data_IF_574700539478
#
_entry.id   IF_574700539478
#
_cell.length_a   1.000
_cell.length_b   1.000
_cell.length_c   1.000
_cell.angle_alpha   90.00
_cell.angle_beta   90.00
_cell.angle_gamma   90.00
#
_symmetry.space_group_name_H-M   'P 1'
#
loop_
_entity.id
_entity.type
_entity.pdbx_description
1 polymer ?
#
# COMPACT_ATOMS: atom_id res chain seq x y z
N UNK A 1 19.35 -1.73 9.68
CA UNK A 1 19.15 -2.31 8.45
C UNK A 1 19.65 -2.48 7.12
N UNK A 2 20.02 -3.03 6.69
CA UNK A 2 20.32 -2.51 4.57
C UNK A 2 19.14 -2.48 3.74
N UNK A 3 18.83 -1.21 3.61
CA UNK A 3 17.51 -1.22 2.96
C UNK A 3 17.32 -1.55 1.53
N UNK A 4 18.37 -1.34 0.82
CA UNK A 4 19.25 -1.04 -0.83
C UNK A 4 18.77 -3.03 -0.82
N UNK A 5 19.52 -3.53 0.54
CA UNK A 5 19.40 -5.01 -0.08
C UNK A 5 18.02 -5.55 0.18
N UNK A 6 17.24 -4.91 1.10
CA UNK A 6 15.78 -5.54 1.63
C UNK A 6 15.13 -5.31 0.39
N UNK A 7 15.06 -4.01 -0.22
CA UNK A 7 14.41 -3.81 -1.55
C UNK A 7 14.86 -4.92 -2.47
N UNK A 8 15.81 -5.13 -2.97
CA UNK A 8 16.29 -6.02 -3.52
C UNK A 8 15.56 -7.35 -3.76
N UNK A 9 15.75 -7.99 -2.07
CA UNK A 9 14.90 -9.31 -1.78
C UNK A 9 13.51 -9.30 -1.89
N UNK A 10 12.39 -7.99 -1.48
CA UNK A 10 11.46 -7.59 -2.07
C UNK A 10 11.18 -7.83 -3.56
N UNK A 11 11.72 -7.29 -4.08
CA UNK A 11 11.70 -7.25 -5.63
C UNK A 11 11.86 -8.71 -6.10
N UNK A 12 12.43 -9.26 -5.74
CA UNK A 12 12.90 -10.47 -6.25
C UNK A 12 11.73 -11.71 -6.17
N UNK A 13 11.34 -11.82 -4.43
CA UNK A 13 10.70 -12.79 -4.08
C UNK A 13 9.72 -11.96 -4.78
N UNK A 14 8.86 -11.30 -4.93
CA UNK A 14 7.33 -10.71 -5.50
C UNK A 14 7.28 -10.67 -6.55
N UNK A 15 8.65 -10.28 -7.71
CA UNK A 15 8.70 -9.93 -8.88
C UNK A 15 7.51 -8.60 -8.93
N UNK A 16 7.83 -7.26 -8.08
CA UNK A 16 7.38 -6.57 -8.28
C UNK A 16 7.40 -5.65 -9.14
N UNK A 17 5.88 -4.84 -9.86
CA UNK A 17 6.02 -4.22 -11.15
C UNK A 17 6.98 -2.43 -10.49
N UNK A 18 6.66 -1.85 -9.18
CA UNK A 18 6.72 -1.03 -8.80
C UNK A 18 8.15 -1.14 -7.35
N UNK A 19 8.70 -0.07 -7.30
CA UNK A 19 9.48 0.16 -5.92
C UNK A 19 8.85 -0.19 -4.57
N UNK A 20 9.16 -0.90 -3.34
CA UNK A 20 8.68 -0.76 -1.78
C UNK A 20 9.27 0.88 -1.68
N UNK A 21 8.48 1.11 -0.69
CA UNK A 21 8.46 2.27 -0.53
C UNK A 21 8.98 2.34 1.07
N UNK A 22 9.72 3.24 1.20
CA UNK A 22 10.04 3.68 2.97
C UNK A 22 9.36 5.08 3.60
N UNK A 23 8.53 5.31 4.62
CA UNK A 23 7.70 6.19 4.56
C UNK A 23 8.07 6.91 5.56
N UNK A 24 7.95 8.16 6.23
CA UNK A 24 8.16 8.81 7.72
C UNK A 24 7.51 10.10 7.51
N UNK A 25 6.95 10.08 8.67
CA UNK A 25 6.02 11.84 8.79
C UNK A 25 7.04 12.26 10.21
N UNK A 26 6.80 13.62 9.37
CA UNK A 26 8.07 14.47 10.22
C UNK A 26 7.44 15.66 11.08
N UNK A 27 7.80 15.96 12.32
CA UNK A 27 7.39 17.01 13.47
C UNK A 27 7.60 18.30 12.57
N UNK A 28 8.80 18.95 11.94
CA UNK A 28 9.62 19.97 11.39
C UNK A 28 9.78 19.49 9.78
N UNK A 29 9.27 20.63 8.83
CA UNK A 29 9.41 20.49 7.76
C UNK A 29 11.02 20.63 7.52
N UNK A 30 11.50 21.39 8.50
CA UNK A 30 13.66 21.47 8.41
C UNK A 30 13.93 19.97 8.11
N UNK A 31 13.69 19.18 8.73
CA UNK A 31 13.78 17.84 9.46
C UNK A 31 13.93 16.83 7.73
N UNK A 32 13.10 17.70 6.54
CA UNK A 32 12.68 16.82 5.51
C UNK A 32 14.25 16.53 4.87
N UNK A 33 14.74 15.54 4.11
CA UNK A 33 15.69 14.98 3.63
C UNK A 33 15.48 15.67 2.38
N UNK A 34 16.73 15.99 1.33
CA UNK A 34 16.57 16.14 0.06
C UNK A 34 16.00 15.47 -1.01
N UNK A 35 14.59 16.00 -1.43
CA UNK A 35 13.47 14.98 -1.58
C UNK A 35 12.62 16.44 -2.68
N UNK A 36 12.22 16.05 -3.92
CA UNK A 36 11.56 16.30 -4.71
C UNK A 36 10.20 17.32 -3.91
N UNK A 37 9.40 18.39 -3.83
CA UNK A 37 8.62 18.88 -3.78
C UNK A 37 7.36 19.22 -5.04
N UNK A 38 6.61 18.79 -4.98
CA UNK A 38 5.96 18.59 -6.42
C UNK A 38 5.45 20.96 -6.72
N UNK A 39 4.84 21.28 -5.40
CA UNK A 39 4.95 22.95 -5.44
C UNK A 39 6.05 23.25 -6.24
N UNK A 40 7.55 22.68 -5.95
CA UNK A 40 8.44 23.21 -5.97
C UNK A 40 9.05 23.19 -7.57
N UNK A 41 8.73 21.86 -7.85
CA UNK A 41 9.34 21.55 -8.73
C UNK A 41 8.70 22.07 -10.06
N UNK A 42 6.99 21.63 -9.87
CA UNK A 42 6.33 21.52 -11.07
C UNK A 42 5.36 23.17 -10.92
N UNK A 43 5.45 23.70 -10.17
CA UNK A 43 4.06 24.57 -9.79
C UNK A 43 2.80 24.32 -9.17
N UNK A 44 3.12 22.65 -8.84
CA UNK A 44 1.98 22.16 -8.95
C UNK A 44 1.52 21.57 -7.47
N UNK A 45 0.07 21.79 -6.93
CA UNK A 45 -0.23 20.73 -5.91
C UNK A 45 -0.84 19.27 -6.81
N UNK A 46 -0.74 18.20 -5.25
CA UNK A 46 -0.51 16.87 -5.66
C UNK A 46 -1.47 16.07 -4.62
N UNK A 47 -2.12 15.19 -4.88
CA UNK A 47 -2.68 14.30 -4.24
C UNK A 47 -1.45 13.77 -3.21
N UNK A 48 -1.67 13.40 -1.79
CA UNK A 48 -0.75 12.23 -1.43
C UNK A 48 -0.40 11.24 -1.94
N UNK A 49 -1.34 10.33 -2.70
CA UNK A 49 -1.10 9.13 -3.35
C UNK A 49 -0.55 9.32 -4.29
N UNK A 50 -0.30 10.83 -5.55
CA UNK A 50 0.11 11.15 -6.42
C UNK A 50 1.87 11.14 -5.98
N UNK A 51 2.25 11.92 -4.49
CA UNK A 51 3.41 11.36 -4.68
C UNK A 51 3.94 9.84 -3.80
N UNK A 52 3.49 9.11 -3.51
CA UNK A 52 3.54 7.74 -3.51
C UNK A 52 2.88 7.11 -5.27
N UNK A 53 3.09 7.13 -5.86
CA UNK A 53 3.11 6.99 -7.29
C UNK A 53 4.50 7.84 -7.91
N UNK A 54 4.76 8.99 -7.67
CA UNK A 54 5.90 9.84 -8.22
C UNK A 54 7.11 8.78 -7.53
N UNK A 55 7.43 8.44 -6.30
CA UNK A 55 8.15 7.39 -5.51
C UNK A 55 7.70 6.18 -5.89
N UNK A 56 6.66 5.29 -5.98
CA UNK A 56 6.86 3.87 -6.42
C UNK A 56 7.32 3.71 -7.91
N UNK A 57 6.99 4.14 -9.03
CA UNK A 57 6.57 4.38 -10.05
C UNK A 57 8.38 5.07 -10.93
N UNK A 58 8.37 6.49 -10.79
CA UNK A 58 9.74 7.38 -10.86
C UNK A 58 10.67 7.20 -10.53
N UNK A 59 10.69 6.39 -9.15
CA UNK A 59 11.97 6.54 -8.75
C UNK A 59 12.35 7.47 -7.47
N UNK A 60 11.28 7.86 -7.39
CA UNK A 60 11.66 9.60 -6.80
C UNK A 60 11.57 9.51 -5.21
N UNK A 61 13.00 10.13 -4.68
CA UNK A 61 12.33 10.77 -3.12
C UNK A 61 11.69 11.76 -3.33
N UNK A 62 10.51 11.74 -2.70
CA UNK A 62 9.61 12.96 -2.65
C UNK A 62 8.84 13.44 -0.99
N UNK A 63 9.12 14.28 -1.32
CA UNK A 63 8.35 15.15 0.23
C UNK A 63 7.04 15.69 0.17
N UNK A 64 6.42 16.11 0.99
CA UNK A 64 4.88 16.68 0.75
C UNK A 64 4.89 17.28 2.13
N UNK A 65 4.35 18.72 2.07
CA UNK A 65 4.23 19.62 3.38
C UNK A 65 2.67 19.75 3.01
N UNK A 66 1.58 20.64 3.41
CA UNK A 66 1.02 21.71 3.79
C UNK A 66 0.65 22.37 2.15
N UNK A 67 1.35 23.16 1.42
CA UNK A 67 1.54 23.15 0.37
C UNK A 67 1.58 22.46 -0.88
N UNK A 68 2.16 21.58 -0.95
CA UNK A 68 2.23 20.53 -2.26
C UNK A 68 0.97 19.80 -1.89
N UNK A 69 0.05 20.06 -1.51
CA UNK A 69 -1.07 18.75 -0.88
C UNK A 69 -2.45 19.69 -1.47
N UNK A 70 -3.27 18.86 -2.44
CA UNK A 70 -4.89 19.58 -2.49
C UNK A 70 -5.91 18.54 -2.49
N UNK A 71 -5.86 17.27 -2.12
CA UNK A 71 -6.55 16.46 -1.61
C UNK A 71 -7.38 17.02 -0.39
N UNK A 72 -8.83 17.43 -0.14
CA UNK A 72 -9.02 17.66 1.65
C UNK A 72 -8.85 16.48 2.18
N UNK A 73 -9.80 15.21 1.60
CA UNK A 73 -9.85 14.25 2.91
C UNK A 73 -8.17 13.71 3.60
N UNK A 74 -7.26 13.69 2.30
CA UNK A 74 -6.03 12.83 2.80
C UNK A 74 -5.19 14.51 3.46
N UNK A 75 -5.55 15.78 3.44
CA UNK A 75 -5.25 16.44 4.04
C UNK A 75 -5.87 16.52 5.98
N UNK A 76 -6.99 16.64 5.87
CA UNK A 76 -7.90 16.07 6.86
C UNK A 76 -7.01 14.86 7.85
N UNK A 77 -7.25 13.93 6.99
CA UNK A 77 -6.25 12.67 7.77
C UNK A 77 -5.05 13.00 8.32
N UNK A 78 -4.14 13.41 7.29
CA UNK A 78 -2.78 13.61 8.02
C UNK A 78 -2.50 15.01 8.62
N UNK A 79 -3.44 15.57 9.04
CA UNK A 79 -3.44 16.81 10.14
C UNK A 79 -2.85 17.86 9.65
N UNK A 80 -2.65 18.01 8.18
CA UNK A 80 -2.26 19.18 7.16
C UNK A 80 -3.21 20.26 6.91
N UNK A 81 -4.13 19.99 7.93
CA UNK A 81 -5.32 21.51 7.57
C UNK A 81 -5.01 22.14 9.32
N UNK A 82 -5.66 23.84 9.48
CA UNK A 82 -5.49 23.88 10.53
C UNK A 82 -6.42 23.40 11.86
N UNK A 83 -6.42 23.81 12.84
CA UNK A 83 -7.14 23.23 14.32
C UNK A 83 -8.66 23.31 14.08
N UNK A 84 -8.64 22.50 12.95
CA UNK A 84 -10.72 21.84 12.63
C UNK A 84 -10.55 20.70 12.96
N UNK A 85 -11.73 20.02 13.53
CA UNK A 85 -12.33 18.90 13.83
C UNK A 85 -12.83 17.88 12.61
N UNK A 86 -11.22 17.65 12.64
CA UNK A 86 -11.25 16.19 11.29
C UNK A 86 -12.08 15.39 10.52
N UNK A 87 -12.84 14.81 12.09
CA UNK A 87 -13.95 14.05 12.27
C UNK A 87 -15.03 14.54 11.45
N UNK A 88 -15.62 15.70 11.86
CA UNK A 88 -16.63 16.08 11.36
C UNK A 88 -16.68 16.61 10.16
N UNK A 89 -15.55 17.33 9.82
CA UNK A 89 -15.62 17.57 8.31
C UNK A 89 -15.34 16.81 7.67
N UNK A 90 -14.90 15.39 7.50
CA UNK A 90 -15.07 14.29 6.74
C UNK A 90 -16.00 13.73 6.84
N UNK A 91 -16.89 13.42 8.02
CA UNK A 91 -18.03 13.05 8.00
C UNK A 91 -18.86 13.46 7.16
N UNK A 92 -19.02 15.10 7.47
CA UNK A 92 -20.16 16.23 6.06
C UNK A 92 -19.45 15.62 4.99
N UNK A 93 -18.38 15.71 4.57
CA UNK A 93 -17.80 15.43 3.57
C UNK A 93 -18.32 14.64 2.19
N UNK A 94 -18.40 13.34 3.84
CA UNK A 94 -18.62 11.91 3.06
C UNK A 94 -20.35 11.67 2.58
N UNK A 95 -21.05 13.18 3.95
CA UNK A 95 -22.27 12.92 3.08
C UNK A 95 -22.80 13.43 1.94
N UNK A 96 -22.14 15.09 2.05
CA UNK A 96 -22.27 15.88 0.77
C UNK A 96 -22.03 14.93 -0.20
N UNK A 97 -20.77 14.42 -0.47
CA UNK A 97 -20.27 13.42 -2.11
C UNK A 97 -21.14 11.99 -1.87
N UNK A 98 -22.04 12.04 -0.98
CA UNK A 98 -23.07 10.61 -1.35
C UNK A 98 -22.32 9.22 -0.93
N UNK A 99 -20.76 9.09 0.02
CA UNK A 99 -20.15 7.55 0.43
C UNK A 99 -21.09 7.69 1.59
N UNK A 100 -21.86 8.63 2.09
CA UNK A 100 -23.10 8.24 3.49
C UNK A 100 -24.27 8.80 3.14
N UNK A 101 -25.63 7.93 3.61
CA UNK A 101 -26.72 8.66 3.64
C UNK A 101 -27.05 9.37 4.70
N UNK A 102 -26.48 9.48 6.39
CA UNK A 102 -26.15 9.92 7.27
C UNK A 102 -24.98 10.46 8.30
N UNK A 103 -24.63 11.67 8.78
CA UNK A 103 -24.16 11.95 9.53
C UNK A 103 -23.75 10.94 10.39
N UNK A 104 -24.83 9.91 11.40
CA UNK A 104 -23.93 9.25 12.54
C UNK A 104 -23.36 8.56 11.82
N UNK A 105 -24.02 7.20 11.35
CA UNK A 105 -23.20 6.41 9.87
C UNK A 105 -21.40 7.09 9.56
N UNK A 106 -21.34 8.12 8.97
CA UNK A 106 -20.20 8.66 8.80
C UNK A 106 -19.35 9.29 9.56
N UNK A 107 -19.88 9.62 10.98
CA UNK A 107 -19.10 10.00 11.83
C UNK A 107 -18.40 8.59 12.61
N UNK A 108 -19.45 7.55 12.51
CA UNK A 108 -18.51 6.06 13.15
C UNK A 108 -17.87 5.71 12.16
N UNK A 109 -17.32 5.23 10.69
CA UNK A 109 -16.79 5.49 10.04
C UNK A 109 -15.76 5.89 10.02
N UNK A 110 -15.61 7.55 9.70
CA UNK A 110 -14.52 8.62 10.23
C UNK A 110 -13.49 8.12 11.40
N UNK A 111 -14.58 8.07 12.83
CA UNK A 111 -13.80 7.35 13.77
C UNK A 111 -12.54 6.07 13.61
N UNK A 112 -12.84 5.51 13.23
CA UNK A 112 -12.19 4.36 12.98
C UNK A 112 -10.96 4.15 12.21
N UNK A 113 -11.41 6.10 10.93
CA UNK A 113 -9.98 5.82 9.97
C UNK A 113 -8.90 6.75 11.03
N UNK A 114 -7.81 5.38 9.96
CA UNK A 114 -5.65 6.32 10.91
C UNK A 114 -6.03 7.67 10.50
N UNK A 115 -5.84 8.32 11.25
CA UNK A 115 -4.94 9.66 11.44
C UNK A 115 -4.46 10.34 11.97
N UNK A 116 -3.67 11.76 12.24
CA UNK A 116 -2.85 12.25 12.66
C UNK A 116 -4.01 13.74 13.47
N UNK A 117 -3.95 14.13 14.27
CA UNK A 117 -4.42 15.07 15.23
C UNK A 117 -3.80 16.58 14.32
N UNK A 118 -4.87 17.11 14.25
CA UNK A 118 -4.06 19.05 13.61
C UNK A 118 -2.95 19.17 13.42
N UNK A 119 -2.02 19.35 12.74
CA UNK A 119 -0.74 19.88 12.80
C UNK A 119 0.31 18.96 13.88
N UNK A 120 -0.10 17.58 13.58
CA UNK A 120 0.97 16.99 14.62
C UNK A 120 2.35 16.48 13.55
N UNK A 121 2.37 16.83 12.24
CA UNK A 121 3.02 16.07 11.63
C UNK A 121 2.96 17.52 10.09
N UNK A 122 4.13 18.15 9.68
CA UNK A 122 4.91 19.11 8.93
C UNK A 122 5.01 18.76 7.87
N UNK A 123 5.46 17.04 7.52
CA UNK A 123 5.65 16.93 6.51
C UNK A 123 5.74 15.27 6.27
N UNK A 124 5.30 14.58 4.85
CA UNK A 124 5.53 13.32 4.80
C UNK A 124 6.67 13.14 3.29
N UNK A 125 7.92 12.22 4.20
CA UNK A 125 8.71 11.56 3.41
C UNK A 125 8.17 10.14 2.62
N UNK A 126 8.56 9.93 1.51
CA UNK A 126 8.15 9.21 0.52
C UNK A 126 9.47 8.39 -0.16
N UNK A 127 9.90 7.37 -0.23
CA UNK A 127 11.29 7.44 -1.20
C UNK A 127 10.93 5.43 -1.44
N UNK A 128 11.70 5.07 -2.75
CA UNK A 128 11.85 3.98 -2.58
C UNK A 128 12.83 3.54 -1.36
N UNK A 129 12.81 1.94 -1.09
CA UNK A 129 13.19 1.99 0.08
C UNK A 129 14.99 1.77 0.00
N UNK A 130 15.14 1.38 -1.34
CA UNK A 130 16.54 1.43 -2.11
C UNK A 130 17.58 2.67 -1.85
N UNK A 131 16.56 3.97 -1.66
CA UNK A 131 17.08 5.47 -1.59
C UNK A 131 16.77 6.47 -0.90
N UNK A 132 16.18 5.77 0.55
CA UNK A 132 16.25 6.57 1.55
C UNK A 132 17.24 7.63 2.30
N UNK A 133 16.87 8.74 2.35
CA UNK A 133 17.89 9.70 2.91
C UNK A 133 17.52 9.99 4.69
N UNK A 134 16.95 9.05 5.37
CA UNK A 134 16.17 8.82 6.37
C UNK A 134 15.97 7.61 7.00
N UNK A 135 15.96 6.88 7.71
CA UNK A 135 15.11 6.07 8.27
C UNK A 135 13.56 5.84 8.74
N UNK A 136 13.08 4.96 7.27
CA UNK A 136 11.49 5.18 7.54
C UNK A 136 10.56 4.56 8.82
N UNK A 137 9.06 4.77 9.26
CA UNK A 137 8.53 4.54 10.19
C UNK A 137 7.64 3.16 9.55
N UNK A 138 7.43 2.88 8.13
CA UNK A 138 6.45 2.23 7.42
C UNK A 138 7.17 2.07 5.95
N UNK A 139 7.30 0.65 5.97
CA UNK A 139 7.12 -0.21 4.68
C UNK A 139 6.14 -0.21 4.40
N UNK A 140 6.00 0.16 2.72
CA UNK A 140 4.71 -0.36 1.91
C UNK A 140 4.98 -0.41 0.45
N UNK A 141 4.08 -1.81 0.26
CA UNK A 141 4.48 -2.54 -1.14
C UNK A 141 2.94 -2.56 -1.68
N UNK A 142 3.28 -2.45 -2.91
CA UNK A 142 2.03 -2.77 -3.86
C UNK A 142 2.23 -3.95 -4.96
N UNK A 143 1.18 -4.90 -5.44
CA UNK A 143 1.29 -5.82 -5.92
C UNK A 143 0.18 -6.68 -6.11
N UNK A 144 0.08 -7.33 -7.01
CA UNK A 144 -1.57 -8.48 -7.10
C UNK A 144 -1.56 -9.10 -6.16
N UNK A 145 -2.68 -9.40 -5.74
CA UNK A 145 -3.24 -10.36 -4.84
C UNK A 145 -2.49 -11.81 -4.71
N UNK A 146 -2.28 -12.21 -5.77
CA UNK A 146 -1.14 -13.31 -5.26
C UNK A 146 0.37 -13.13 -5.12
N UNK A 147 0.36 -11.40 -5.07
CA UNK A 147 2.05 -11.45 -4.58
C UNK A 147 1.94 -10.43 -2.85
N UNK A 148 0.55 -10.13 -2.86
CA UNK A 148 0.50 -9.52 -1.25
C UNK A 148 -0.19 -11.34 -0.62
N UNK A 149 -0.49 -12.02 -1.11
CA UNK A 149 -0.47 -13.28 -0.11
C UNK A 149 0.62 -14.01 0.52
N UNK A 150 1.69 -13.66 -0.66
CA UNK A 150 2.91 -14.59 -0.39
C UNK A 150 3.57 -13.59 0.60
N UNK A 151 3.09 -12.20 0.82
CA UNK A 151 4.02 -11.45 2.05
C UNK A 151 3.13 -11.27 3.29
N UNK A 152 1.91 -11.62 3.07
CA UNK A 152 1.12 -12.23 3.80
C UNK A 152 1.26 -13.34 5.03
N UNK A 153 1.74 -14.30 4.27
CA UNK A 153 1.68 -15.61 4.61
C UNK A 153 3.47 -15.26 5.19
N UNK A 154 4.51 -14.87 4.94
CA UNK A 154 5.67 -14.40 5.78
C UNK A 154 5.40 -13.36 6.48
N UNK A 155 4.71 -12.64 6.68
CA UNK A 155 4.28 -12.07 8.03
C UNK A 155 3.30 -12.84 8.84
N UNK A 156 2.19 -13.35 8.66
CA UNK A 156 2.18 -14.74 9.75
C UNK A 156 2.97 -15.61 10.26
N UNK A 157 4.16 -16.24 8.78
CA UNK A 157 5.19 -16.95 9.74
C UNK A 157 5.77 -16.28 10.92
N UNK A 158 6.62 -15.48 10.16
CA UNK A 158 7.41 -14.84 11.63
C UNK A 158 7.05 -13.68 12.60
N UNK A 159 5.78 -13.33 12.01
CA UNK A 159 5.57 -12.71 13.60
C UNK A 159 4.54 -13.39 14.32
N UNK A 160 3.77 -14.61 13.67
CA UNK A 160 3.28 -15.39 14.59
C UNK A 160 1.63 -14.80 15.00
N UNK A 161 1.28 -13.85 14.16
CA UNK A 161 0.18 -12.79 14.17
C UNK A 161 -0.38 -13.08 12.66
N UNK A 162 -1.84 -13.03 13.06
CA UNK A 162 -3.14 -12.96 11.83
C UNK A 162 -2.74 -11.54 11.53
N UNK A 163 -2.34 -11.72 10.65
CA UNK A 163 -2.18 -10.01 9.62
C UNK A 163 -4.03 -9.50 8.83
N UNK A 164 -4.15 -8.01 9.98
CA UNK A 164 -5.81 -7.48 9.87
C UNK A 164 -5.39 -6.47 8.57
N UNK A 165 -7.08 -6.22 8.24
CA UNK A 165 -6.57 -5.15 6.86
C UNK A 165 -7.28 -3.58 7.54
N UNK A 166 -7.59 -2.90 6.92
CA UNK A 166 -8.39 -1.47 6.76
C UNK A 166 -8.48 -1.55 5.41
N UNK A 167 -10.27 -1.40 5.17
CA UNK A 167 -10.67 -1.16 4.34
C UNK A 167 -12.30 -0.41 3.91
N UNK A 168 -11.58 0.99 4.04
CA UNK A 168 -12.65 1.84 3.83
C UNK A 168 -13.25 2.00 2.50
N UNK A 169 -12.54 1.94 1.55
CA UNK A 169 -12.55 2.19 0.21
C UNK A 169 -12.38 4.09 0.15
N UNK A 170 -12.15 4.32 1.05
CA UNK A 170 -11.56 5.30 0.74
C UNK A 170 -10.87 6.81 1.56
N UNK A 171 -10.22 7.34 1.20
CA UNK A 171 -8.92 8.07 1.77
C UNK A 171 -7.74 6.73 2.76
N UNK A 172 -7.93 5.36 1.25
CA UNK A 172 -6.90 4.65 1.61
C UNK A 172 -5.13 5.38 1.61
N UNK A 173 -5.05 6.38 1.77
CA UNK A 173 -3.46 6.82 1.89
C UNK A 173 -2.92 7.00 3.36
N UNK A 174 -4.29 7.23 4.12
CA UNK A 174 -4.57 6.76 6.13
C UNK A 174 -4.80 5.48 6.25
N UNK A 175 -4.98 4.40 5.03
CA UNK A 175 -4.97 3.02 5.24
C UNK A 175 -3.96 2.72 5.46
N UNK A 176 -3.06 2.43 4.38
CA UNK A 176 -1.58 1.96 4.01
C UNK A 176 -0.55 3.12 4.61
N UNK A 177 -0.35 4.37 4.85
CA UNK A 177 0.65 4.73 5.41
C UNK A 177 0.23 5.18 7.20
N UNK A 178 -0.46 5.32 7.48
CA UNK A 178 -0.58 5.57 8.71
C UNK A 178 -1.29 5.01 9.87
N UNK A 179 -2.03 3.64 9.39
CA UNK A 179 -2.63 2.41 10.01
C UNK A 179 -1.61 1.74 11.00
N UNK A 180 -0.73 1.19 9.78
CA UNK A 180 0.87 0.30 10.28
C UNK A 180 1.65 1.24 11.23
N UNK A 181 1.80 2.65 11.41
CA UNK A 181 2.32 3.60 11.96
C UNK A 181 1.59 4.12 13.25
N UNK A 182 0.64 3.57 13.28
CA UNK A 182 -0.56 4.02 14.96
C UNK A 182 -0.66 2.42 15.50
N UNK A 183 -0.61 1.40 14.50
CA UNK A 183 -0.81 0.73 15.28
C UNK A 183 0.14 -0.46 15.57
N UNK A 184 1.28 -0.75 14.89
CA UNK A 184 2.45 -0.86 14.71
C UNK A 184 2.06 -2.85 14.35
N UNK A 185 1.15 -2.70 13.53
CA UNK A 185 0.76 -3.93 13.06
C UNK A 185 0.71 -3.53 11.36
N UNK A 186 1.15 -5.10 10.66
CA UNK A 186 0.83 -5.48 9.27
C UNK A 186 -0.65 -5.23 8.46
N UNK A 187 -0.88 -4.24 7.77
CA UNK A 187 -1.87 -3.76 7.86
C UNK A 187 -2.17 -4.40 5.84
N UNK A 188 -3.52 -4.80 5.78
CA UNK A 188 -3.72 -4.99 3.66
C UNK A 188 -4.50 -3.76 3.99
N UNK A 189 -4.67 -3.17 2.74
CA UNK A 189 -5.43 -2.33 2.38
C UNK A 189 -6.04 -2.19 1.12
N UNK A 190 -6.82 -2.48 0.34
CA UNK A 190 -7.43 -2.30 -1.22
C UNK A 190 -7.74 -0.70 -1.51
N UNK A 191 -6.64 0.17 -2.84
CA UNK A 191 -6.78 1.19 -2.87
C UNK A 191 -8.66 1.32 -3.00
N UNK A 192 -8.53 2.63 -3.23
CA UNK A 192 -10.09 3.46 -3.18
C UNK A 192 -10.33 3.71 -4.92
N UNK A 193 -11.34 4.33 -5.27
CA UNK A 193 -11.69 4.96 -6.63
C UNK A 193 -10.20 6.09 -6.63
N UNK A 194 -10.56 7.34 -6.23
CA UNK A 194 -9.72 8.11 -5.55
C UNK A 194 -7.89 7.97 -6.06
N UNK A 195 -7.61 6.79 -5.62
CA UNK A 195 -6.36 6.26 -5.73
C UNK A 195 -6.26 5.71 -6.87
N UNK A 196 -7.23 4.97 -7.76
CA UNK A 196 -6.58 4.82 -9.19
C UNK A 196 -7.20 6.10 -9.89
N UNK A 197 -8.01 6.77 -9.79
CA UNK A 197 -8.49 8.03 -10.68
C UNK A 197 -6.61 8.89 -10.52
N UNK A 198 -6.36 9.15 -9.47
CA UNK A 198 -5.31 10.28 -9.37
C UNK A 198 -4.54 10.11 -9.37
N UNK A 199 -3.26 8.91 -8.96
CA UNK A 199 -2.57 8.32 -8.59
C UNK A 199 -2.41 7.06 -9.71
N UNK A 200 -3.11 6.57 -10.47
CA UNK A 200 -2.90 5.51 -11.16
C UNK A 200 -2.84 4.60 -10.67
N UNK A 201 -3.21 4.01 -9.59
CA UNK A 201 -3.08 2.63 -8.75
C UNK A 201 -4.47 2.14 -9.75
N UNK A 202 -3.52 0.67 -10.09
CA UNK A 202 -4.15 -0.43 -10.45
C UNK A 202 -5.12 -1.16 -10.37
N UNK A 203 -6.22 -1.22 -11.02
CA UNK A 203 -7.27 -2.69 -10.87
C UNK A 203 -7.01 -3.87 -10.13
N UNK A 204 -5.72 -3.97 -10.18
CA UNK A 204 -5.02 -5.37 -9.71
C UNK A 204 -4.38 -5.42 -8.66
N UNK A 205 -3.93 -4.07 -7.98
CA UNK A 205 -3.07 -3.73 -7.24
C UNK A 205 -3.99 -3.85 -5.69
N UNK A 206 -2.98 -4.46 -4.75
CA UNK A 206 -3.25 -4.02 -3.26
C UNK A 206 -1.84 -3.26 -2.99
N UNK A 207 -2.22 -2.96 -1.71
CA UNK A 207 -1.00 -2.96 -0.69
C UNK A 207 -1.12 -3.73 0.82
N UNK A 208 0.24 -4.09 0.97
CA UNK A 208 0.31 -4.40 2.18
C UNK A 208 1.80 -3.46 3.05
N UNK A 209 1.50 -2.59 4.06
CA UNK A 209 2.17 -2.03 5.10
C UNK A 209 3.02 -2.57 6.13
N UNK A 210 3.80 -2.12 6.52
CA UNK A 210 4.15 -2.24 8.01
C UNK A 210 5.27 -1.23 8.56
N UNK A 211 4.78 -1.13 9.88
CA UNK A 211 6.02 -0.44 10.88
C UNK A 211 7.61 -1.27 10.23
N UNK A 212 8.59 -0.24 9.83
CA UNK A 212 9.77 -0.84 9.33
C UNK A 212 10.43 -1.65 10.17
N UNK A 213 10.50 -1.30 11.54
CA UNK A 213 11.34 -2.57 12.59
C UNK A 213 10.92 -4.01 11.77
N UNK A 214 9.46 -4.38 11.60
CA UNK A 214 9.11 -5.58 11.27
C UNK A 214 9.99 -5.90 9.78
N UNK A 215 10.81 -5.39 8.88
CA UNK A 215 11.01 -5.92 8.08
C UNK A 215 12.19 -6.96 7.82
N UNK A 216 12.92 -7.01 8.60
CA UNK A 216 13.70 -8.20 9.10
C UNK A 216 12.94 -9.70 8.93
N UNK A 217 12.26 -9.17 9.63
CA UNK A 217 11.14 -10.73 10.19
C UNK A 217 10.04 -10.68 8.51
N UNK A 218 10.03 -9.79 7.98
CA UNK A 218 9.13 -10.08 6.46
C UNK A 218 9.86 -10.75 5.97
N UNK A 219 10.77 -10.27 5.54
CA UNK A 219 11.82 -11.13 4.54
C UNK A 219 12.38 -12.23 5.11
N UNK A 220 12.28 -12.55 6.60
CA UNK A 220 12.70 -14.10 6.69
C UNK A 220 12.19 -14.78 6.48
N UNK A 221 10.51 -14.46 6.57
CA UNK A 221 9.09 -15.26 6.25
C UNK A 221 9.21 -15.28 4.40
N UNK A 222 9.42 -14.24 3.79
CA UNK A 222 9.77 -14.65 2.09
C UNK A 222 10.79 -15.75 2.07
N UNK A 223 11.33 -16.30 2.65
CA UNK A 223 12.28 -16.69 1.81
C UNK A 223 11.95 -18.18 2.99
N UNK A 224 10.94 -18.33 3.85
CA UNK A 224 10.67 -19.63 4.86
C UNK A 224 9.68 -20.30 4.40
N UNK A 225 8.60 -19.25 4.23
CA UNK A 225 7.14 -19.66 5.11
C UNK A 225 6.79 -20.39 3.85
N UNK A 226 6.03 -21.37 3.68
CA UNK A 226 6.12 -22.45 2.98
C UNK A 226 7.19 -23.20 1.47
N UNK A 227 8.07 -22.75 1.97
CA UNK A 227 9.60 -23.09 1.62
C UNK A 227 9.50 -24.91 1.33
N UNK A 228 8.81 -25.46 2.47
CA UNK A 228 8.60 -27.25 1.50
C UNK A 228 8.26 -27.43 0.58
N UNK A 229 7.13 -26.48 0.71
CA UNK A 229 5.85 -27.24 -0.62
C UNK A 229 5.82 -26.10 -1.81
N UNK A 230 7.09 -25.10 -1.69
CA UNK A 230 7.66 -24.94 -2.70
C UNK A 230 7.15 -23.54 -2.90
N UNK A 231 6.41 -22.95 -1.85
CA UNK A 231 5.30 -21.87 -2.34
C UNK A 231 6.27 -20.54 -2.63
N UNK A 232 5.79 -20.30 -3.58
CA UNK A 232 6.53 -18.89 -4.27
C UNK A 232 5.60 -18.27 -5.23
N UNK A 233 6.08 -16.74 -5.68
CA UNK A 233 5.48 -15.99 -6.52
C UNK A 233 6.25 -15.87 -7.93
N UNK A 234 5.90 -16.12 -9.21
CA UNK A 234 4.60 -16.53 -9.46
C UNK A 234 4.47 -17.78 -8.91
N UNK A 235 2.55 -18.03 -8.71
CA UNK A 235 2.44 -19.07 -8.42
C UNK A 235 2.12 -20.50 -9.36
N UNK A 236 3.11 -21.47 -8.72
CA UNK A 236 2.88 -22.47 -10.09
C UNK A 236 1.61 -23.42 -10.52
N UNK A 237 1.43 -23.68 -11.14
CA UNK A 237 -0.04 -24.36 -11.40
C UNK A 237 0.13 -25.62 -11.27
N UNK A 238 -0.52 -26.24 -11.46
CA UNK A 238 -0.58 -27.90 -10.99
C UNK A 238 -1.16 -28.39 -12.67
N UNK A 239 -0.38 -29.08 -12.94
CA UNK A 239 -0.38 -29.54 -14.91
C UNK A 239 -0.10 -30.84 -14.58
N UNK A 240 -0.42 -31.83 -13.71
CA UNK A 240 0.12 -32.93 -14.01
C UNK A 240 -1.58 -33.62 -13.67
N UNK A 241 -2.20 -33.38 -14.58
CA UNK A 241 -3.67 -33.90 -14.28
C UNK A 241 -4.19 -34.19 -16.13
N UNK A 242 -5.13 -35.24 -16.24
CA UNK A 242 -5.55 -35.52 -17.79
C UNK A 242 -6.21 -34.74 -17.94
N UNK A 243 -6.89 -33.64 -19.05
CA UNK A 243 -8.14 -32.80 -18.98
C UNK A 243 -9.56 -34.17 -20.17
N UNK A 244 -10.53 -34.14 -19.49
CA UNK A 244 -11.70 -34.83 -20.30
C UNK A 244 -11.90 -33.65 -21.45
N UNK A 245 -12.07 -34.52 -22.66
CA UNK A 245 -12.17 -33.84 -23.86
C UNK A 245 -14.02 -33.90 -24.31
N UNK A 246 -14.53 -33.35 -24.97
CA UNK A 246 -16.19 -33.56 -25.27
C UNK A 246 -15.78 -34.74 -26.34
N UNK A 247 -17.04 -35.42 -26.23
CA UNK A 247 -17.12 -37.18 -27.16
C UNK A 247 -16.74 -36.64 -28.61
N UNK A 248 -17.29 -35.68 -29.22
CA UNK A 248 -16.12 -35.78 -31.03
C UNK A 248 -14.71 -35.93 -30.95
N UNK A 249 -13.57 -35.21 -29.84
CA UNK A 249 -12.84 -35.92 -29.93
C UNK A 249 -12.20 -37.08 -29.59
N UNK A 250 -12.63 -37.95 -28.94
CA UNK A 250 -12.69 -39.16 -28.31
C UNK A 250 -12.88 -39.91 -29.95
N UNK A 251 -14.29 -39.83 -30.10
CA UNK A 251 -14.98 -40.10 -31.62
C UNK A 251 -13.42 -40.42 -32.57
N UNK A 252 -12.62 -39.04 -33.03
CA UNK A 252 -11.51 -39.02 -33.67
C UNK A 252 -10.77 -39.82 -32.89
N UNK A 253 -10.05 -39.87 -31.75
CA UNK A 253 -9.08 -40.14 -31.62
C UNK A 253 -9.31 -42.09 -31.34
N UNK A 254 -10.35 -42.34 -31.60
CA UNK A 254 -10.86 -43.84 -31.68
C UNK A 254 -10.60 -44.08 -33.17
N UNK A 255 -10.84 -42.97 -34.22
CA UNK A 255 -11.29 -43.52 -35.77
C UNK A 255 -9.87 -43.56 -36.13
N UNK A 256 -8.93 -42.74 -35.68
CA UNK A 256 -7.39 -42.78 -35.80
C UNK A 256 -6.35 -43.71 -35.10
N UNK A 257 -7.80 -44.76 -34.37
CA UNK A 257 -6.34 -45.36 -33.17
C UNK A 257 -5.36 -44.70 -32.39
N UNK A 258 -5.49 -43.91 -31.69
CA UNK A 258 -4.71 -42.78 -31.06
C UNK A 258 -5.36 -42.74 -29.44
N UNK A 259 -6.98 -43.51 -29.51
CA UNK A 259 -7.17 -43.30 -28.12
C UNK A 259 -6.46 -44.02 -26.76
#
# INVERSE_FOLDING_TARGET
MDFKSAAAQLKEALRLRTEPLGVAFLKDLAALPKSKRPSQVFGKRVTICQGVTMARVYGWSVGLAREDLVCIPGMLAFGFTPATDPILELAQLFCEVGFNREMGPALKEVESLPRFKPEEIAAVYLSPLERLGLEPEVVAVWGNPAQMMRLIQAANFSLGERVTGDFSGKVECASYLIAPYRTGKVTVSIPGMGDRIFSMTQDDELVVSFPAPLLGAVLDGLREAGRKIGARYPVTVYQNFTPAFPPPYEERAKKWGIA
#
